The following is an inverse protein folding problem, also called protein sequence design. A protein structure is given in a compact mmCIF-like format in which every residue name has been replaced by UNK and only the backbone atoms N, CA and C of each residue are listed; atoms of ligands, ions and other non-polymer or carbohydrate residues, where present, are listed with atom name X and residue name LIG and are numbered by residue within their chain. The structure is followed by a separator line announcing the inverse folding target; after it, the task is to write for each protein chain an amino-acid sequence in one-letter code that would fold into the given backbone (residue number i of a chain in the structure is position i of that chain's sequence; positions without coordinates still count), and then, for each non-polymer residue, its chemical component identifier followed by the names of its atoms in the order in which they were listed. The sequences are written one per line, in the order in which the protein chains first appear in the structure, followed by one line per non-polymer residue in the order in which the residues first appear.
data_IF_159008410906
#
_entry.id   IF_159008410906
#
_cell.length_a   1.000
_cell.length_b   1.000
_cell.length_c   1.000
_cell.angle_alpha   90.00
_cell.angle_beta   90.00
_cell.angle_gamma   90.00
#
_symmetry.space_group_name_H-M   'P 1'
#
loop_
_entity.id
_entity.type
_entity.pdbx_description
1 polymer ?
#
# COMPACT_ATOMS: atom_id res chain seq x y z
N UNK A 1 -26.16 8.41 -9.49
CA UNK A 1 -25.08 6.91 -9.87
C UNK A 1 -24.19 6.45 -11.17
N UNK A 2 -25.14 7.11 -11.97
CA UNK A 2 -24.65 6.35 -13.75
C UNK A 2 -23.85 7.73 -14.37
N UNK A 3 -23.95 8.93 -13.38
CA UNK A 3 -23.01 9.67 -14.02
C UNK A 3 -21.24 10.24 -13.50
N UNK A 4 -21.31 9.25 -12.59
CA UNK A 4 -20.00 9.19 -12.13
C UNK A 4 -19.52 7.62 -13.05
N UNK A 5 -20.18 6.47 -13.43
CA UNK A 5 -19.67 5.56 -14.18
C UNK A 5 -19.41 5.99 -15.38
N UNK A 6 -19.73 6.96 -15.95
CA UNK A 6 -19.68 7.72 -17.29
C UNK A 6 -18.47 8.72 -17.53
N UNK A 7 -17.92 8.77 -16.49
CA UNK A 7 -17.07 9.60 -16.46
C UNK A 7 -15.71 9.04 -16.07
N UNK A 8 -15.87 7.94 -15.54
CA UNK A 8 -14.44 7.17 -15.31
C UNK A 8 -14.57 6.47 -16.92
N UNK A 9 -15.27 5.93 -17.36
CA UNK A 9 -14.82 5.35 -18.45
C UNK A 9 -14.21 6.62 -19.45
N UNK A 10 -15.07 7.76 -19.14
CA UNK A 10 -14.09 8.82 -20.26
C UNK A 10 -12.78 9.14 -19.89
N UNK A 11 -12.46 9.09 -18.59
CA UNK A 11 -10.85 8.92 -18.20
C UNK A 11 -10.29 7.74 -18.27
N UNK A 12 -11.08 6.78 -18.60
CA UNK A 12 -10.42 5.57 -19.37
C UNK A 12 -9.59 5.50 -20.24
N UNK A 13 -10.53 5.93 -21.52
CA UNK A 13 -9.99 6.12 -22.53
C UNK A 13 -9.15 7.25 -23.02
N UNK A 14 -9.58 8.39 -22.55
CA UNK A 14 -8.53 9.49 -22.63
C UNK A 14 -6.88 9.24 -22.34
N UNK A 15 -6.88 8.31 -20.74
CA UNK A 15 -5.35 7.43 -20.75
C UNK A 15 -5.40 5.89 -21.79
N UNK A 16 -5.85 5.63 -22.45
CA UNK A 16 -5.89 4.49 -23.39
C UNK A 16 -4.87 4.95 -24.30
N UNK A 17 -5.98 6.27 -25.05
CA UNK A 17 -5.35 7.08 -26.17
C UNK A 17 -3.48 7.67 -25.79
N UNK A 18 -3.60 7.99 -24.25
CA UNK A 18 -2.19 8.60 -25.08
C UNK A 18 -0.81 7.69 -24.11
N UNK A 19 -1.40 6.45 -23.86
CA UNK A 19 -0.31 5.23 -23.94
C UNK A 19 -0.59 4.46 -24.82
N UNK A 20 -0.27 4.48 -25.97
CA UNK A 20 -0.24 3.25 -27.15
C UNK A 20 0.09 1.90 -26.87
N UNK A 21 1.20 2.13 -25.37
CA UNK A 21 1.99 0.87 -25.00
C UNK A 21 2.60 0.77 -23.54
N UNK A 22 2.36 -0.26 -23.13
CA UNK A 22 2.93 -0.41 -21.78
C UNK A 22 4.13 -1.64 -21.55
N UNK A 23 4.85 -0.85 -20.85
CA UNK A 23 6.50 -1.61 -21.19
C UNK A 23 6.06 -2.62 -19.60
N UNK A 24 5.87 -3.85 -20.36
CA UNK A 24 6.05 -4.91 -18.82
C UNK A 24 7.48 -5.40 -18.61
N UNK A 25 8.23 -5.43 -17.24
CA UNK A 25 8.75 -6.94 -16.92
C UNK A 25 8.58 -8.24 -16.98
N UNK A 26 8.86 -9.06 -17.17
CA UNK A 26 8.42 -10.60 -16.62
C UNK A 26 9.16 -10.57 -14.93
N UNK A 27 8.42 -11.39 -14.37
CA UNK A 27 9.12 -11.30 -12.78
C UNK A 27 9.97 -12.07 -12.69
N UNK A 28 10.12 -13.02 -13.47
CA UNK A 28 11.28 -14.30 -13.00
C UNK A 28 12.70 -13.80 -13.86
N UNK A 29 12.78 -12.99 -14.72
CA UNK A 29 14.03 -13.04 -15.83
C UNK A 29 13.67 -11.39 -15.53
N UNK A 30 13.51 -10.58 -15.65
CA UNK A 30 13.01 -9.28 -15.97
C UNK A 30 13.23 -8.95 -17.44
N UNK A 31 12.76 -9.86 -18.42
CA UNK A 31 12.82 -9.35 -19.53
C UNK A 31 11.57 -8.43 -20.25
N UNK A 32 11.82 -6.93 -20.76
CA UNK A 32 11.02 -6.53 -21.30
C UNK A 32 10.41 -6.51 -21.87
N UNK A 33 9.00 -6.41 -22.24
CA UNK A 33 7.80 -6.55 -22.72
C UNK A 33 6.70 -5.72 -23.64
N UNK A 34 6.52 -4.69 -24.69
CA UNK A 34 5.84 -3.82 -24.89
C UNK A 34 4.58 -4.00 -25.40
N UNK A 35 3.83 -4.10 -24.60
CA UNK A 35 2.23 -4.64 -24.95
C UNK A 35 1.33 -3.39 -25.11
N UNK A 36 0.55 -3.32 -26.12
CA UNK A 36 -0.40 -2.20 -26.93
C UNK A 36 -1.62 -2.79 -26.07
N UNK A 37 -1.82 -1.32 -25.54
CA UNK A 37 -3.10 -1.27 -24.71
C UNK A 37 -4.42 -1.46 -25.32
N UNK A 38 -4.68 -1.31 -26.69
CA UNK A 38 -5.69 -1.88 -27.14
C UNK A 38 -6.14 -3.06 -27.75
N UNK A 39 -5.16 -4.04 -27.34
CA UNK A 39 -5.18 -5.23 -27.67
C UNK A 39 -5.42 -6.03 -26.04
N UNK A 40 -5.69 -5.44 -24.95
CA UNK A 40 -6.18 -5.54 -23.37
C UNK A 40 -7.53 -5.71 -23.28
N UNK A 41 -8.57 -6.82 -23.73
CA UNK A 41 -9.63 -6.56 -23.26
C UNK A 41 -10.29 -7.10 -21.93
N UNK A 42 -9.02 -7.91 -20.91
CA UNK A 42 -9.51 -8.26 -19.42
C UNK A 42 -8.70 -7.49 -18.63
N UNK A 43 -9.31 -7.35 -17.28
CA UNK A 43 -9.13 -6.62 -16.69
C UNK A 43 -7.41 -7.06 -15.47
N UNK A 44 -7.31 -8.11 -16.05
CA UNK A 44 -6.11 -9.23 -15.65
C UNK A 44 -5.26 -10.07 -16.86
N UNK A 45 -5.12 -9.39 -18.29
CA UNK A 45 -4.23 -10.42 -19.11
C UNK A 45 -3.26 -11.01 -18.87
N UNK A 46 -3.18 -12.25 -19.15
CA UNK A 46 -2.36 -13.32 -18.74
C UNK A 46 -0.95 -13.30 -19.90
N UNK A 47 -0.06 -13.17 -19.29
CA UNK A 47 1.42 -13.39 -20.01
C UNK A 47 2.35 -14.74 -20.10
N UNK A 48 2.97 -15.29 -21.11
CA UNK A 48 3.91 -16.16 -20.51
C UNK A 48 5.05 -15.48 -21.21
N UNK A 49 6.22 -15.71 -20.09
CA UNK A 49 7.43 -15.12 -20.63
C UNK A 49 8.47 -16.04 -22.08
N UNK A 50 8.58 -16.04 -23.15
CA UNK A 50 8.97 -16.64 -24.06
C UNK A 50 10.53 -17.18 -23.48
N UNK A 51 11.09 -16.40 -22.55
CA UNK A 51 12.89 -16.70 -22.09
C UNK A 51 12.84 -17.18 -20.79
N UNK A 52 11.96 -17.22 -19.86
CA UNK A 52 12.08 -18.13 -18.60
C UNK A 52 10.47 -19.30 -18.70
N UNK A 53 9.62 -19.20 -19.31
CA UNK A 53 8.57 -19.69 -19.24
C UNK A 53 7.56 -19.32 -18.38
N UNK A 54 7.90 -18.76 -17.61
CA UNK A 54 7.28 -18.17 -16.68
C UNK A 54 5.68 -17.56 -17.00
N UNK A 55 4.44 -17.54 -16.25
CA UNK A 55 3.14 -17.26 -16.35
C UNK A 55 3.05 -16.02 -15.48
N UNK A 56 2.79 -14.59 -15.48
CA UNK A 56 2.36 -13.52 -14.72
C UNK A 56 1.40 -13.02 -15.43
N UNK A 57 1.06 -12.09 -14.26
CA UNK A 57 -0.87 -10.97 -15.00
C UNK A 57 -0.45 -9.50 -14.54
N UNK A 58 -1.06 -8.80 -15.22
CA UNK A 58 -0.88 -7.37 -15.02
C UNK A 58 -2.34 -6.86 -14.16
N UNK A 59 -2.52 -5.95 -13.61
CA UNK A 59 -3.76 -5.05 -13.18
C UNK A 59 -3.80 -4.24 -14.16
N UNK A 60 -4.77 -4.36 -14.67
CA UNK A 60 -5.58 -3.36 -15.35
C UNK A 60 -6.67 -2.53 -15.24
N UNK A 61 -7.15 -1.66 -15.31
CA UNK A 61 -6.21 -0.41 -16.05
C UNK A 61 -5.31 0.50 -14.88
N UNK A 62 -4.75 -0.28 -13.41
CA UNK A 62 -4.20 0.48 -12.83
C UNK A 62 -2.35 0.67 -13.03
N UNK A 63 -2.35 -0.04 -14.19
CA UNK A 63 -1.07 0.06 -14.87
C UNK A 63 -0.69 1.25 -15.38
N UNK A 64 -1.67 2.12 -16.48
CA UNK A 64 -1.88 2.79 -16.57
C UNK A 64 -1.42 4.15 -16.51
N UNK A 65 -0.49 5.24 -16.85
CA UNK A 65 0.30 5.97 -16.74
C UNK A 65 1.64 5.47 -15.56
N UNK A 66 1.81 4.51 -15.30
CA UNK A 66 3.12 3.62 -14.92
C UNK A 66 4.15 3.62 -16.01
N UNK A 67 4.92 4.35 -16.22
CA UNK A 67 6.04 4.20 -17.49
C UNK A 67 6.98 2.58 -18.02
N UNK A 68 7.01 2.22 -16.53
CA UNK A 68 7.45 0.39 -16.68
C UNK A 68 7.49 -0.08 -15.26
N UNK A 69 6.83 -1.23 -15.74
CA UNK A 69 6.06 -1.93 -14.76
C UNK A 69 6.50 -3.42 -14.84
N UNK A 70 6.37 -4.43 -13.74
CA UNK A 70 6.88 -5.54 -13.14
C UNK A 70 5.46 -6.42 -12.98
N UNK A 71 5.08 -7.29 -13.82
CA UNK A 71 4.02 -8.35 -13.77
C UNK A 71 4.21 -9.21 -12.79
N UNK A 72 2.74 -9.24 -12.02
CA UNK A 72 2.87 -10.51 -11.06
C UNK A 72 2.46 -11.92 -11.30
N UNK A 73 3.37 -12.43 -10.60
CA UNK A 73 3.50 -14.17 -10.94
C UNK A 73 2.28 -14.98 -10.46
N UNK A 74 1.66 -15.23 -11.76
CA UNK A 74 0.53 -16.84 -11.32
C UNK A 74 0.93 -17.62 -10.59
N UNK A 75 1.93 -18.07 -10.50
CA UNK A 75 2.36 -19.22 -9.36
C UNK A 75 2.48 -19.11 -7.82
N UNK A 76 2.06 -17.89 -7.65
CA UNK A 76 1.74 -17.69 -6.33
C UNK A 76 0.53 -18.48 -6.16
N UNK A 77 0.06 -19.18 -5.63
CA UNK A 77 -0.76 -19.66 -4.69
C UNK A 77 -0.78 -18.55 -3.58
N UNK A 78 -1.98 -18.17 -3.94
CA UNK A 78 -2.38 -16.80 -2.49
C UNK A 78 -3.02 -18.11 -2.23
N UNK A 79 -2.49 -18.85 -0.93
CA UNK A 79 -3.45 -19.74 -0.19
C UNK A 79 -4.97 -19.06 -0.12
N UNK A 80 -5.75 -19.73 -0.88
CA UNK A 80 -7.43 -18.46 -1.06
C UNK A 80 -7.79 -18.92 0.36
N UNK A 81 -8.11 -17.83 1.05
CA UNK A 81 -9.12 -17.10 1.61
C UNK A 81 -10.37 -17.74 0.70
N UNK A 82 -10.72 -18.60 0.26
CA UNK A 82 -11.91 -18.57 -0.34
C UNK A 82 -13.39 -18.06 0.51
N UNK A 83 -13.85 -16.71 0.13
CA UNK A 83 -15.52 -16.88 0.65
C UNK A 83 -15.60 -15.63 -0.64
N UNK A 84 -17.34 -15.25 -0.78
CA UNK A 84 -17.47 -15.34 -2.31
C UNK A 84 -18.05 -13.53 -2.06
N UNK A 85 -18.08 -13.73 -3.62
CA UNK A 85 -19.10 -12.43 -4.27
C UNK A 85 -20.14 -11.47 -3.66
N UNK A 86 -20.19 -10.61 -3.70
CA UNK A 86 -21.50 -10.02 -4.01
C UNK A 86 -21.43 -8.18 -4.26
N UNK A 87 -22.57 -7.86 -4.89
CA UNK A 87 -22.60 -6.04 -6.05
C UNK A 87 -23.21 -5.45 -4.80
N UNK A 88 -22.77 -4.24 -5.42
CA UNK A 88 -23.69 -3.06 -5.62
C UNK A 88 -24.35 -2.67 -4.38
N UNK A 89 -23.65 -1.32 -3.98
CA UNK A 89 -24.38 -0.63 -2.88
C UNK A 89 -24.18 1.25 -3.08
N UNK A 90 -24.90 1.84 -3.47
CA UNK A 90 -24.69 3.32 -4.46
C UNK A 90 -24.05 4.39 -2.71
N UNK A 91 -23.23 4.95 -3.18
CA UNK A 91 -23.25 6.32 -1.87
C UNK A 91 -23.27 7.51 -2.32
N UNK A 92 -24.70 8.21 -1.83
CA UNK A 92 -24.57 9.50 -2.04
C UNK A 92 -23.49 10.51 -1.26
N UNK A 93 -23.32 11.88 -1.62
CA UNK A 93 -21.87 12.30 -1.19
C UNK A 93 -22.35 13.87 -0.84
N UNK A 94 -22.71 13.75 0.21
CA UNK A 94 -22.53 15.26 1.02
C UNK A 94 -21.50 16.41 0.29
N UNK A 95 -22.35 17.35 0.09
CA UNK A 95 -21.09 18.14 -0.10
C UNK A 95 -21.13 19.42 0.89
N UNK A 96 -20.03 19.66 1.20
CA UNK A 96 -19.18 20.69 2.13
C UNK A 96 -18.75 21.80 1.85
N UNK A 97 -19.39 22.83 1.96
CA UNK A 97 -19.22 24.07 1.40
C UNK A 97 -17.90 24.36 2.28
N UNK A 98 -16.70 25.07 1.76
CA UNK A 98 -15.71 25.40 2.69
C UNK A 98 -15.37 26.70 1.48
N UNK A 99 -15.93 27.70 2.36
CA UNK A 99 -15.63 29.50 2.00
C UNK A 99 -14.38 29.78 2.20
N UNK A 100 -13.71 30.47 0.67
CA UNK A 100 -12.71 31.20 0.50
C UNK A 100 -12.40 32.16 1.81
N UNK A 101 -10.91 31.97 2.54
CA UNK A 101 -10.61 33.14 3.04
C UNK A 101 -9.08 33.33 2.21
N UNK A 102 -8.83 34.84 2.16
CA UNK A 102 -7.72 35.61 1.50
C UNK A 102 -6.89 35.97 2.40
N UNK A 103 -5.50 35.72 2.38
CA UNK A 103 -4.82 36.35 3.15
C UNK A 103 -3.74 36.92 1.88
N UNK A 104 -3.53 37.94 2.06
CA UNK A 104 -2.66 39.00 0.95
C UNK A 104 -1.27 38.88 2.16
N UNK A 105 -0.10 39.58 1.15
CA UNK A 105 1.02 40.31 1.33
C UNK A 105 2.26 39.59 2.43
N UNK A 106 3.34 39.10 2.08
CA UNK A 106 4.28 39.45 2.89
C UNK A 106 5.76 40.15 1.43
N UNK A 107 6.33 41.22 1.39
CA UNK A 107 7.10 41.81 0.63
C UNK A 107 8.68 41.56 0.90
N UNK A 108 9.38 41.15 -0.43
CA UNK A 108 10.49 41.51 -0.70
C UNK A 108 11.60 41.73 0.61
N UNK A 109 12.75 40.90 0.10
CA UNK A 109 14.11 41.22 1.16
C UNK A 109 14.98 41.74 -0.54
N UNK A 110 15.73 42.20 -0.11
CA UNK A 110 16.84 42.82 -1.08
C UNK A 110 17.86 41.61 -1.14
N UNK A 111 19.15 41.03 -1.83
CA UNK A 111 19.43 40.31 -2.29
C UNK A 111 20.72 41.57 -2.55
N UNK A 112 21.81 41.68 -1.64
CA UNK A 112 22.92 42.67 -2.19
C UNK A 112 23.88 41.84 -2.81
N UNK A 113 24.62 42.47 -4.34
CA UNK A 113 25.65 41.94 -4.88
C UNK A 113 27.13 41.97 -3.61
N UNK A 114 27.50 40.76 -3.80
CA UNK A 114 28.57 40.32 -3.26
C UNK A 114 29.61 40.37 -4.37
N UNK A 115 31.02 41.22 -4.19
CA UNK A 115 31.79 41.18 -5.35
C UNK A 115 32.63 40.26 -5.71
N UNK A 116 33.10 39.42 -6.86
CA UNK A 116 34.02 38.68 -7.53
C UNK A 116 35.79 38.85 -7.16
N UNK A 117 35.66 38.29 -6.12
CA UNK A 117 37.15 38.13 -5.52
C UNK A 117 38.10 36.75 -5.88
N UNK A 118 38.74 36.90 -6.43
CA UNK A 118 39.66 35.84 -7.02
C UNK A 118 40.64 35.30 -6.72
N UNK A 119 40.27 33.78 -6.35
CA UNK A 119 41.22 33.19 -5.44
C UNK A 119 41.99 32.53 -6.32
N UNK A 120 43.41 31.92 -6.07
CA UNK A 120 44.24 30.90 -6.32
C UNK A 120 44.47 29.91 -6.77
N UNK A 121 44.75 28.93 -7.71
CA UNK A 121 45.12 27.67 -8.14
C UNK A 121 45.88 27.05 -7.17
N UNK A 122 45.50 26.26 -6.75
CA UNK A 122 45.49 24.89 -5.27
C UNK A 122 45.29 23.68 -5.90
N UNK A 123 46.38 23.21 -6.25
CA UNK A 123 46.57 21.79 -5.70
C UNK A 123 45.16 20.46 -5.72
N UNK A 124 45.10 20.01 -6.72
CA UNK A 124 44.28 18.53 -7.05
C UNK A 124 43.74 17.76 -5.63
N UNK A 125 42.41 18.25 -5.33
CA UNK A 125 41.77 17.78 -3.90
C UNK A 125 42.13 16.15 -4.09
N UNK A 126 42.01 15.52 -3.53
CA UNK A 126 41.76 13.86 -3.18
C UNK A 126 40.39 14.00 -3.32
N UNK A 127 40.03 13.60 -4.22
CA UNK A 127 38.77 13.38 -4.60
C UNK A 127 38.54 11.80 -3.36
N UNK A 128 37.82 12.68 -2.56
CA UNK A 128 37.15 11.54 -1.33
C UNK A 128 35.64 10.68 -1.85
N UNK A 129 35.95 9.62 -3.16
CA UNK A 129 34.77 8.83 -3.65
C UNK A 129 34.21 8.39 -2.11
N UNK A 130 32.52 8.77 -2.39
CA UNK A 130 32.01 7.90 -1.14
C UNK A 130 32.28 6.56 -0.77
N UNK A 131 32.38 5.68 0.51
CA UNK A 131 32.36 4.29 0.31
C UNK A 131 31.43 3.76 1.00
N UNK A 132 30.71 3.24 -0.10
CA UNK A 132 29.23 2.58 0.22
C UNK A 132 29.12 1.39 0.84
N UNK A 133 28.52 0.96 1.88
CA UNK A 133 28.63 -0.68 2.77
C UNK A 133 27.34 -1.18 2.18
N UNK A 134 27.26 -2.97 2.43
CA UNK A 134 26.46 -3.96 2.07
C UNK A 134 25.76 -3.72 3.22
N UNK A 135 24.39 -3.39 3.23
CA UNK A 135 23.76 -3.30 4.78
C UNK A 135 23.23 -4.59 5.32
N UNK A 136 23.61 -5.66 4.97
CA UNK A 136 23.27 -6.86 5.04
C UNK A 136 24.75 -7.73 5.95
N UNK A 137 26.07 -7.25 5.32
CA UNK A 137 27.64 -7.72 5.65
C UNK A 137 28.38 -7.25 5.96
N UNK A 138 28.47 -5.61 5.55
CA UNK A 138 29.25 -4.14 5.86
C UNK A 138 30.55 -3.97 5.30
N UNK A 139 30.29 -4.99 4.23
CA UNK A 139 31.41 -5.47 3.22
C UNK A 139 31.30 -3.92 2.08
N UNK A 140 32.61 -3.56 1.96
CA UNK A 140 32.92 -1.94 1.22
C UNK A 140 32.24 -2.17 -0.37
N UNK A 141 31.97 -1.23 -0.88
CA UNK A 141 31.05 -1.58 -1.99
C UNK A 141 31.82 -0.38 -3.17
N UNK A 142 31.80 -0.11 -4.39
CA UNK A 142 32.16 0.52 -5.19
C UNK A 142 30.91 1.26 -5.79
N UNK A 143 30.91 2.64 -5.87
CA UNK A 143 29.92 2.71 -6.62
C UNK A 143 28.91 2.12 -7.91
N UNK A 144 27.66 1.55 -8.22
CA UNK A 144 27.99 0.89 -9.33
C UNK A 144 27.63 -0.54 -9.06
N UNK A 145 27.71 -0.72 -8.78
CA UNK A 145 27.57 -2.68 -8.50
C UNK A 145 26.27 -2.67 -8.21
N UNK A 146 25.65 -3.92 -8.51
CA UNK A 146 24.10 -4.27 -8.81
C UNK A 146 23.93 -5.10 -7.02
N UNK A 147 24.85 -5.65 -7.02
CA UNK A 147 25.06 -6.85 -6.34
C UNK A 147 26.48 -7.12 -5.56
N UNK A 148 26.25 -7.53 -3.71
CA UNK A 148 27.45 -7.63 -2.91
C UNK A 148 28.46 -9.00 -3.14
N UNK A 149 29.61 -8.73 -3.95
CA UNK A 149 30.36 -9.85 -4.03
C UNK A 149 30.93 -10.61 -2.69
N UNK A 150 31.04 -10.06 -1.59
CA UNK A 150 30.91 -11.07 -0.13
C UNK A 150 29.47 -11.77 0.18
N UNK A 151 28.53 -11.58 -0.12
CA UNK A 151 26.93 -12.12 0.35
C UNK A 151 26.28 -12.31 -0.43
N UNK A 152 26.34 -12.00 -2.02
CA UNK A 152 25.26 -12.22 -3.04
C UNK A 152 23.99 -11.26 -2.80
N UNK A 153 23.70 -9.96 -2.11
CA UNK A 153 22.63 -9.66 -2.16
C UNK A 153 22.88 -8.22 -3.58
N UNK A 154 20.96 -8.87 -3.83
CA UNK A 154 21.51 -7.71 -5.27
C UNK A 154 20.32 -6.30 -4.17
N UNK A 155 21.29 -5.07 -4.80
CA UNK A 155 20.83 -4.11 -4.14
C UNK A 155 19.22 -3.17 -4.58
N UNK A 156 19.15 -3.62 -5.79
CA UNK A 156 17.99 -3.11 -6.34
C UNK A 156 16.70 -4.19 -6.07
N UNK A 157 17.24 -5.78 -5.63
CA UNK A 157 15.76 -6.22 -4.43
C UNK A 157 15.66 -6.04 -3.41
N UNK A 158 16.85 -5.11 -2.55
CA UNK A 158 16.48 -4.46 -0.91
C UNK A 158 15.62 -3.66 -1.51
N UNK A 159 15.89 -2.61 -2.27
CA UNK A 159 15.60 -1.20 -2.77
C UNK A 159 13.71 -1.50 -3.01
N UNK A 160 13.24 -2.42 -4.02
CA UNK A 160 12.37 -3.17 -4.38
C UNK A 160 11.21 -3.44 -2.75
N UNK A 161 12.23 -4.06 -2.14
CA UNK A 161 11.76 -4.58 -0.56
C UNK A 161 11.40 -3.58 0.47
N UNK A 162 12.27 -2.57 0.47
CA UNK A 162 12.06 -1.52 1.26
C UNK A 162 11.06 -0.60 0.38
N UNK A 163 11.14 -0.41 -0.91
CA UNK A 163 9.68 0.46 -1.58
C UNK A 163 8.12 -0.09 -1.09
N UNK A 164 8.64 -1.57 -1.18
CA UNK A 164 6.97 -2.47 -0.53
C UNK A 164 6.60 -2.79 0.31
N UNK A 165 7.58 -2.34 1.26
CA UNK A 165 7.53 -2.43 2.59
C UNK A 165 6.87 -0.94 3.12
N UNK A 166 7.06 0.41 2.09
CA UNK A 166 6.46 1.83 2.10
C UNK A 166 5.14 1.57 2.38
N UNK A 167 4.45 1.82 3.33
CA UNK A 167 2.96 1.43 3.45
C UNK A 167 2.48 2.91 2.54
N UNK A 168 1.37 2.36 1.65
CA UNK A 168 0.92 2.75 0.81
C UNK A 168 -0.09 4.33 1.33
N UNK A 169 0.94 5.10 2.08
CA UNK A 169 -0.22 6.29 2.02
C UNK A 169 -0.43 6.87 1.12
N UNK A 170 -1.41 7.42 0.94
CA UNK A 170 -2.13 8.21 0.11
C UNK A 170 -1.02 9.93 0.27
N UNK A 171 -0.30 10.22 -1.20
CA UNK A 171 0.48 11.02 -0.70
C UNK A 171 -0.02 12.56 -0.53
N UNK A 172 -0.08 13.41 0.99
CA UNK A 172 -0.67 14.00 1.22
C UNK A 172 0.86 15.01 1.45
N UNK A 173 0.48 15.93 0.60
CA UNK A 173 1.25 17.28 -0.20
C UNK A 173 1.55 18.18 1.46
N UNK A 174 0.67 18.17 2.10
CA UNK A 174 0.90 18.74 3.32
C UNK A 174 1.45 18.02 4.68
N UNK A 175 1.80 16.74 4.89
CA UNK A 175 2.27 16.06 5.53
C UNK A 175 3.91 16.95 4.94
N UNK A 176 4.01 16.17 3.90
CA UNK A 176 5.16 15.79 3.66
C UNK A 176 6.02 17.49 3.41
N UNK A 177 5.13 18.50 3.33
CA UNK A 177 5.49 19.64 3.11
C UNK A 177 6.01 20.25 4.59
N UNK A 178 5.53 19.48 5.51
CA UNK A 178 5.61 19.71 7.39
C UNK A 178 6.72 18.77 7.74
N UNK A 179 6.78 17.73 7.25
CA UNK A 179 8.18 17.04 7.24
C UNK A 179 9.52 17.53 6.44
N UNK A 180 9.04 18.23 5.57
CA UNK A 180 10.42 19.19 4.93
C UNK A 180 11.00 20.48 5.98
N UNK A 181 9.79 20.88 6.60
CA UNK A 181 9.95 21.90 7.87
C UNK A 181 10.99 21.31 9.02
N UNK A 182 10.52 20.13 9.31
CA UNK A 182 11.33 19.11 10.41
C UNK A 182 12.76 19.28 10.23
N UNK A 183 12.76 18.91 8.95
CA UNK A 183 14.03 18.43 8.58
C UNK A 183 15.02 19.92 8.05
N UNK A 184 14.48 21.29 8.25
CA UNK A 184 15.28 22.71 7.97
C UNK A 184 15.64 22.50 9.88
N UNK A 185 14.78 22.40 10.74
CA UNK A 185 14.97 23.30 12.14
C UNK A 185 14.80 21.99 12.74
N UNK A 186 15.83 20.40 12.61
CA UNK A 186 15.68 19.48 13.02
C UNK A 186 15.84 19.45 14.63
N UNK A 187 16.47 20.41 15.07
CA UNK A 187 17.01 21.20 16.49
C UNK A 187 15.78 21.50 17.49
N UNK A 188 14.99 21.71 16.33
CA UNK A 188 14.00 22.49 17.19
C UNK A 188 12.65 21.56 17.40
N UNK A 189 12.56 21.65 18.32
CA UNK A 189 11.41 20.75 19.09
C UNK A 189 9.91 20.75 19.12
N UNK A 190 9.78 22.16 18.81
CA UNK A 190 8.53 22.39 18.69
C UNK A 190 7.92 21.94 17.16
N UNK A 191 8.71 22.51 16.38
CA UNK A 191 8.12 21.90 14.94
C UNK A 191 8.56 20.56 14.52
N UNK A 192 9.03 19.47 15.62
CA UNK A 192 8.73 18.16 15.66
C UNK A 192 7.20 17.71 15.77
N UNK A 193 6.91 18.37 17.06
CA UNK A 193 5.70 18.13 17.97
C UNK A 193 4.43 18.70 16.78
N UNK A 194 4.13 19.91 16.36
CA UNK A 194 3.33 20.69 14.66
C UNK A 194 3.46 19.37 14.27
N UNK A 195 4.70 18.94 13.31
CA UNK A 195 4.48 17.59 12.62
C UNK A 195 3.39 16.47 12.81
N UNK A 196 4.11 16.32 14.60
CA UNK A 196 3.02 14.51 15.11
C UNK A 196 2.34 15.31 15.17
N UNK A 197 1.32 16.09 15.77
CA UNK A 197 -0.23 16.66 15.95
C UNK A 197 -0.69 16.48 14.54
N UNK A 198 0.01 16.99 13.41
CA UNK A 198 -0.79 17.55 12.08
C UNK A 198 -1.05 15.71 11.58
N UNK A 199 0.13 14.50 11.89
CA UNK A 199 -0.09 13.57 11.58
C UNK A 199 -1.13 12.76 12.30
N UNK A 200 -1.53 13.19 13.92
CA UNK A 200 -2.47 12.94 14.32
C UNK A 200 -3.66 13.35 14.11
N UNK A 201 -4.19 14.56 13.61
CA UNK A 201 -5.07 15.12 13.22
C UNK A 201 -5.82 14.34 11.60
N UNK A 202 -4.92 14.24 10.99
CA UNK A 202 -5.06 13.59 9.51
C UNK A 202 -4.91 12.17 9.70
N UNK A 203 -5.34 11.35 10.89
CA UNK A 203 -5.07 9.93 11.01
C UNK A 203 -4.04 8.98 10.37
N UNK A 204 -2.67 9.49 10.76
CA UNK A 204 -1.49 9.23 9.59
C UNK A 204 -0.27 9.54 11.08
N UNK A 205 -0.64 8.77 11.90
CA UNK A 205 0.67 8.59 12.69
C UNK A 205 1.71 7.55 12.30
N UNK A 206 1.27 6.44 11.49
CA UNK A 206 1.82 5.87 10.98
C UNK A 206 3.39 5.67 9.95
N UNK A 207 2.76 7.15 9.74
CA UNK A 207 3.76 8.17 8.53
C UNK A 207 5.14 8.13 9.42
N UNK A 208 4.25 9.55 10.55
CA UNK A 208 5.15 9.73 11.32
C UNK A 208 6.42 8.97 11.95
N UNK A 209 5.86 7.62 12.50
CA UNK A 209 6.55 6.55 12.91
C UNK A 209 7.53 6.06 11.97
N UNK A 210 7.01 6.29 10.46
CA UNK A 210 8.01 5.68 9.90
C UNK A 210 9.24 6.29 9.03
N UNK A 211 8.97 7.65 9.74
CA UNK A 211 10.05 8.69 9.24
C UNK A 211 11.11 8.48 10.12
N UNK A 212 10.69 8.73 11.46
CA UNK A 212 11.59 8.83 12.67
C UNK A 212 12.51 7.26 12.66
N UNK A 213 11.77 6.21 12.94
CA UNK A 213 11.97 5.30 12.20
C UNK A 213 13.52 4.99 11.14
N UNK A 214 12.98 5.92 10.27
CA UNK A 214 13.84 5.57 9.29
C UNK A 214 15.29 6.44 9.83
N UNK A 215 15.29 7.43 10.76
CA UNK A 215 16.41 8.55 11.01
C UNK A 215 17.26 7.59 12.15
N UNK A 216 16.45 6.70 12.67
CA UNK A 216 16.68 5.74 14.21
C UNK A 216 17.71 5.09 13.38
N UNK A 217 17.11 4.49 12.22
CA UNK A 217 18.22 3.40 11.49
C UNK A 217 19.66 3.97 10.92
N UNK A 218 19.66 5.10 10.81
CA UNK A 218 20.53 5.74 10.23
C UNK A 218 21.39 6.37 11.60
N UNK A 219 20.92 6.58 12.68
CA UNK A 219 21.66 7.34 13.93
C UNK A 219 20.95 6.81 15.04
N UNK A 220 21.15 5.61 15.31
CA UNK A 220 20.16 5.12 17.04
C UNK A 220 20.00 5.24 18.07
N UNK A 221 21.31 6.49 18.34
CA UNK A 221 21.39 7.00 19.22
C UNK A 221 21.11 9.07 19.55
N UNK A 222 20.23 9.25 18.07
CA UNK A 222 19.13 10.51 17.84
C UNK A 222 18.31 10.87 18.67
N UNK A 223 18.46 11.34 19.78
CA UNK A 223 17.63 11.83 21.34
C UNK A 223 16.51 12.33 20.58
N UNK A 224 16.22 13.13 19.75
CA UNK A 224 15.06 13.71 19.42
C UNK A 224 13.61 12.76 18.97
N UNK A 225 14.47 12.12 17.75
CA UNK A 225 13.65 10.90 17.19
C UNK A 225 13.31 9.82 18.30
N UNK A 226 13.98 9.36 19.15
CA UNK A 226 13.68 8.52 20.03
C UNK A 226 12.82 8.90 21.04
N UNK A 227 13.17 10.31 21.26
CA UNK A 227 11.51 11.29 21.98
C UNK A 227 10.62 11.37 21.43
N UNK A 228 10.52 11.81 20.47
CA UNK A 228 9.61 11.63 19.08
C UNK A 228 8.59 10.64 18.69
N UNK A 229 9.41 9.26 18.60
CA UNK A 229 8.61 7.87 18.51
C UNK A 229 7.90 7.51 19.90
N UNK A 230 8.70 8.26 20.87
CA UNK A 230 7.83 7.56 22.28
C UNK A 230 6.11 8.52 22.39
N UNK A 231 6.57 10.10 21.99
CA UNK A 231 5.43 10.43 21.65
C UNK A 231 4.28 9.76 21.03
N UNK A 232 4.63 9.74 19.62
CA UNK A 232 4.09 8.81 18.96
C UNK A 232 3.09 7.53 18.98
N UNK A 233 3.66 6.76 19.74
CA UNK A 233 3.28 5.52 20.80
C UNK A 233 2.43 5.67 21.94
N UNK A 234 2.64 7.21 22.36
CA UNK A 234 1.73 7.69 23.52
C UNK A 234 0.38 8.05 23.16
N UNK A 235 0.75 9.13 22.30
CA UNK A 235 -0.80 9.09 21.29
C UNK A 235 -1.28 8.26 20.98
N UNK A 236 -1.24 7.28 19.94
CA UNK A 236 -1.45 6.09 19.16
C UNK A 236 -1.98 4.99 20.46
N UNK A 237 -1.76 5.42 22.10
CA UNK A 237 -2.13 4.61 22.69
C UNK A 237 -3.63 5.13 23.40
N UNK A 238 -3.35 6.49 23.26
CA UNK A 238 -4.49 7.21 23.51
C UNK A 238 -5.67 7.19 22.86
N UNK A 239 -5.36 7.50 21.26
CA UNK A 239 -6.15 7.30 20.62
C UNK A 239 -6.62 5.87 20.19
N UNK A 240 -6.27 5.14 20.20
CA UNK A 240 -6.97 3.49 20.24
C UNK A 240 -7.96 3.26 21.60
N UNK A 241 -7.16 3.33 22.74
CA UNK A 241 -8.11 4.03 23.94
C UNK A 241 -9.90 4.78 23.88
N UNK A 242 -9.79 5.89 22.86
CA UNK A 242 -11.05 6.47 23.15
C UNK A 242 -11.04 5.50 21.73
N UNK A 243 -11.05 5.37 20.80
CA UNK A 243 -11.37 5.00 19.31
C UNK A 243 -11.81 2.79 19.81
N UNK A 244 -11.55 2.34 21.18
CA UNK A 244 -12.43 1.01 21.34
C UNK A 244 -14.01 1.48 21.64
N UNK A 245 -14.71 2.40 20.50
CA UNK A 245 -16.24 2.46 20.77
C UNK A 245 -16.08 3.21 19.09
N UNK A 246 -15.24 3.61 18.29
CA UNK A 246 -15.55 3.95 16.90
C UNK A 246 -14.14 3.49 15.85
N UNK A 247 -13.79 2.35 16.50
CA UNK A 247 -13.66 1.24 15.54
C UNK A 247 -13.88 0.11 15.85
N UNK A 248 -15.47 -0.03 15.68
CA UNK A 248 -15.78 -1.67 15.26
C UNK A 248 -14.58 -2.22 14.17
N UNK A 249 -14.02 -3.13 14.77
CA UNK A 249 -13.60 -4.05 13.48
C UNK A 249 -14.65 -4.32 12.82
N UNK A 250 -14.72 -4.44 11.81
CA UNK A 250 -15.60 -5.24 10.80
C UNK A 250 -15.46 -6.31 11.38
N UNK A 251 -16.59 -6.58 12.31
CA UNK A 251 -16.77 -7.87 12.76
C UNK A 251 -17.12 -8.26 11.37
N UNK A 252 -16.32 -9.15 11.01
CA UNK A 252 -16.55 -10.28 10.22
C UNK A 252 -17.25 -11.01 11.24
N UNK A 253 -18.90 -10.89 11.22
CA UNK A 253 -19.47 -11.50 12.42
C UNK A 253 -19.32 -12.59 11.80
N UNK A 254 -18.42 -13.87 12.22
CA UNK A 254 -18.59 -14.82 12.09
C UNK A 254 -20.06 -15.46 12.04
N UNK A 255 -20.77 -15.28 10.92
CA UNK A 255 -22.22 -15.07 10.94
C UNK A 255 -22.33 -17.20 10.87
N UNK A 256 -22.71 -17.61 11.40
CA UNK A 256 -22.13 -19.00 11.80
C UNK A 256 -22.78 -19.49 10.51
N UNK A 257 -22.36 -19.54 9.86
CA UNK A 257 -23.00 -20.30 8.61
C UNK A 257 -23.15 -21.78 8.87
N UNK A 258 -22.68 -22.21 9.47
CA UNK A 258 -23.16 -23.42 10.02
C UNK A 258 -24.21 -23.22 10.99
N UNK A 259 -24.39 -22.53 11.82
CA UNK A 259 -26.22 -22.63 12.07
C UNK A 259 -27.59 -22.05 11.06
N UNK A 260 -26.74 -21.51 9.88
CA UNK A 260 -27.93 -21.38 8.42
C UNK A 260 -27.71 -22.55 7.93
N UNK A 261 -26.89 -23.03 7.96
CA UNK A 261 -27.02 -25.11 7.36
C UNK A 261 -27.81 -25.77 8.51
N UNK A 262 -27.78 -25.63 9.30
CA UNK A 262 -28.40 -25.92 10.66
C UNK A 262 -29.82 -25.70 10.48
N UNK A 263 -30.28 -24.73 10.54
CA UNK A 263 -31.30 -24.21 10.16
C UNK A 263 -32.44 -25.22 8.74
N UNK A 264 -31.35 -25.29 8.26
CA UNK A 264 -31.99 -24.74 6.50
C UNK A 264 -32.04 -26.59 6.58
N UNK A 265 -31.36 -27.46 7.42
CA UNK A 265 -31.50 -29.29 7.37
C UNK A 265 -33.07 -29.41 8.51
N UNK A 266 -32.95 -28.66 9.25
CA UNK A 266 -34.46 -28.62 10.88
C UNK A 266 -35.31 -28.73 9.46
N UNK A 267 -35.58 -27.75 8.56
CA UNK A 267 -36.70 -27.48 7.90
C UNK A 267 -36.89 -28.24 6.48
N UNK A 268 -35.87 -28.66 5.89
CA UNK A 268 -36.27 -29.61 5.30
C UNK A 268 -36.89 -31.21 5.95
N UNK A 269 -36.22 -31.91 6.57
CA UNK A 269 -36.99 -32.72 7.68
C UNK A 269 -38.23 -32.04 8.07
N UNK A 270 -38.88 -31.03 8.41
CA UNK A 270 -40.28 -30.94 8.89
C UNK A 270 -41.11 -30.96 7.90
N UNK A 271 -40.45 -30.49 6.53
CA UNK A 271 -41.14 -30.71 5.06
C UNK A 271 -41.68 -32.04 4.68
N UNK A 272 -40.30 -32.52 4.85
CA UNK A 272 -40.44 -34.14 4.35
C UNK A 272 -41.51 -35.06 5.25
N UNK A 273 -41.44 -34.49 6.78
CA UNK A 273 -42.54 -35.27 7.11
C UNK A 273 -44.14 -34.51 7.15
N UNK A 274 -44.77 -33.69 7.00
CA UNK A 274 -46.04 -33.11 6.53
C UNK A 274 -46.61 -33.15 5.62
N UNK A 275 -45.31 -33.98 4.31
CA UNK A 275 -45.91 -33.72 2.82
C UNK A 275 -45.54 -35.12 2.01
N UNK A 276 -46.22 -36.16 1.85
CA UNK A 276 -45.96 -37.57 1.76
C UNK A 276 -45.20 -37.93 0.39
N UNK A 277 -45.51 -36.89 -0.88
CA UNK A 277 -44.18 -37.14 -1.87
C UNK A 277 -42.87 -36.36 -1.84
N UNK A 278 -42.62 -36.00 -0.58
CA UNK A 278 -41.20 -34.89 -0.07
C UNK A 278 -40.65 -36.22 0.84
N UNK A 279 -41.17 -37.51 1.20
CA UNK A 279 -40.47 -38.04 1.91
C UNK A 279 -38.75 -38.48 2.02
N UNK A 280 -38.45 -38.14 0.63
CA UNK A 280 -36.84 -38.09 0.25
C UNK A 280 -36.24 -37.26 0.68
N UNK A 281 -36.72 -36.15 0.92
CA UNK A 281 -36.27 -34.55 1.47
C UNK A 281 -35.88 -35.04 3.29
N UNK A 282 -36.16 -35.76 3.59
CA UNK A 282 -35.82 -36.32 5.48
C UNK A 282 -34.30 -36.45 5.16
N UNK A 283 -33.91 -37.43 4.14
CA UNK A 283 -32.85 -38.01 3.98
C UNK A 283 -31.53 -37.08 4.00
N UNK A 284 -32.04 -35.79 2.93
CA UNK A 284 -31.04 -35.02 2.68
C UNK A 284 -31.15 -33.72 3.78
N UNK A 285 -32.11 -33.62 4.55
CA UNK A 285 -31.98 -32.76 5.76
C UNK A 285 -31.06 -33.72 7.11
N UNK A 286 -31.21 -34.64 7.39
CA UNK A 286 -30.13 -35.63 8.32
C UNK A 286 -28.62 -35.28 7.84
N UNK A 287 -28.59 -35.77 6.58
CA UNK A 287 -26.78 -35.23 5.73
C UNK A 287 -26.40 -34.05 5.42
N UNK A 288 -27.62 -33.41 5.49
CA UNK A 288 -26.91 -31.65 6.11
C UNK A 288 -26.44 -31.39 7.60
N UNK A 289 -27.42 -31.84 8.27
CA UNK A 289 -27.26 -31.86 10.42
C UNK A 289 -25.91 -32.31 10.37
N UNK A 290 -25.63 -33.63 9.66
CA UNK A 290 -24.50 -34.57 10.33
C UNK A 290 -23.39 -33.51 9.77
N UNK A 291 -23.54 -33.20 8.77
CA UNK A 291 -22.16 -32.40 8.32
C UNK A 291 -21.58 -31.10 8.81
N UNK A 292 -22.93 -30.54 9.34
CA UNK A 292 -22.84 -29.40 10.23
C UNK A 292 -22.15 -29.53 11.18
N UNK A 293 -22.50 -30.71 12.04
CA UNK A 293 -22.22 -31.06 13.54
C UNK A 293 -20.70 -31.51 13.21
N UNK A 294 -20.45 -32.34 12.32
CA UNK A 294 -18.70 -32.35 11.69
C UNK A 294 -17.83 -31.30 11.87
N UNK A 295 -18.45 -30.39 10.97
CA UNK A 295 -17.87 -28.97 10.39
C UNK A 295 -17.53 -28.09 11.78
N UNK A 296 -18.53 -27.93 12.68
CA UNK A 296 -18.51 -27.40 13.93
C UNK A 296 -17.83 -27.82 14.97
N UNK A 297 -17.47 -29.50 14.50
CA UNK A 297 -16.43 -30.07 15.87
C UNK A 297 -15.33 -29.87 15.11
N UNK A 298 -15.14 -29.74 14.06
CA UNK A 298 -13.58 -29.85 13.47
C UNK A 298 -12.76 -28.45 13.61
N UNK A 299 -13.47 -27.69 13.62
CA UNK A 299 -13.39 -25.96 13.70
C UNK A 299 -13.07 -25.26 14.96
N UNK A 300 -13.44 -26.51 15.98
CA UNK A 300 -13.71 -25.86 17.35
C UNK A 300 -12.14 -26.23 18.14
#
# INVERSE_FOLDING_TARGET
MDREFENLEHIHNDLVARQPHINVRCPGCLKLFSVKTQEISEPRPQYQCNQCSDKFYLMFPECLGIGEIVGFPMHLKVESMSGPDDASGNHEVDVFDASMQSAESLSALNVDRVEEESLPEREDPLVHTPQFHCPRCEAPRKGGEKECKSCGVIFDKIKILEEAQRPNYPTNQKLNASWDGVMNHYEDEDVHDVFVESCQREGQLDFAAYKYRRILNAHAGDEIANKMMRKIEEVALATSGLSAHQKRPSKKTRFRWTTILAAIGIALIGMGYGIDPLRNLMGVGMAILFFSLTLRYYFR
#
